data_IF_642299334957
#
_entry.id   IF_642299334957
#
_cell.length_a   1.000
_cell.length_b   1.000
_cell.length_c   1.000
_cell.angle_alpha   90.00
_cell.angle_beta   90.00
_cell.angle_gamma   90.00
#
_symmetry.space_group_name_H-M   'P 1'
#
loop_
_entity.id
_entity.type
_entity.pdbx_description
1 polymer ?
#
# COMPACT_ATOMS: atom_id res chain seq x y z
N UNK A 1 3.24 23.75 -0.92
CA UNK A 1 2.36 24.13 -1.35
C UNK A 1 0.91 23.54 -1.04
N UNK A 2 -0.23 23.82 -0.38
CA UNK A 2 -1.84 23.65 -0.74
C UNK A 2 -1.85 23.67 -2.18
N UNK A 3 -2.17 22.67 -3.18
CA UNK A 3 -2.93 23.09 -4.04
C UNK A 3 -4.51 23.05 -3.96
N UNK A 4 -4.76 24.28 -4.12
CA UNK A 4 -6.39 24.79 -4.44
C UNK A 4 -7.39 23.89 -4.63
N UNK A 5 -8.43 23.57 -3.87
CA UNK A 5 -9.72 22.31 -4.32
C UNK A 5 -9.87 23.02 -5.88
N UNK A 6 -9.98 24.11 -6.12
CA UNK A 6 -10.56 24.47 -7.83
C UNK A 6 -9.51 23.81 -8.75
N UNK A 7 -8.18 23.60 -8.23
CA UNK A 7 -7.00 23.15 -9.25
C UNK A 7 -7.12 21.39 -9.41
N UNK A 8 -7.66 20.87 -8.57
CA UNK A 8 -8.15 19.52 -8.52
C UNK A 8 -9.49 19.73 -9.18
N UNK A 9 -10.50 20.17 -9.02
CA UNK A 9 -11.85 20.33 -9.79
C UNK A 9 -11.37 20.08 -11.18
N UNK A 10 -10.62 21.35 -11.89
CA UNK A 10 -10.04 21.11 -13.21
C UNK A 10 -9.10 20.15 -13.67
N UNK A 11 -8.79 19.56 -13.04
CA UNK A 11 -7.31 18.38 -13.81
C UNK A 11 -7.80 16.94 -13.59
N UNK A 12 -9.38 16.80 -12.79
CA UNK A 12 -10.64 15.98 -13.13
C UNK A 12 -11.38 15.87 -13.56
N UNK A 13 -11.75 17.21 -14.33
CA UNK A 13 -13.08 17.05 -14.64
C UNK A 13 -14.01 16.94 -15.48
N UNK A 14 -12.74 15.29 -16.25
CA UNK A 14 -13.26 14.22 -16.98
C UNK A 14 -13.52 13.20 -15.81
N UNK A 15 -13.92 12.93 -14.57
CA UNK A 15 -14.13 12.09 -13.46
C UNK A 15 -15.74 11.81 -13.50
N UNK A 16 -16.61 13.03 -13.86
CA UNK A 16 -17.96 12.84 -14.06
C UNK A 16 -18.53 12.25 -15.16
N UNK A 17 -17.81 11.36 -16.30
CA UNK A 17 -17.25 11.03 -17.29
C UNK A 17 -18.28 9.39 -17.00
N UNK A 18 -19.10 8.70 -17.63
CA UNK A 18 -19.53 7.60 -17.25
C UNK A 18 -18.23 6.83 -17.86
N UNK A 19 -18.25 6.09 -17.34
CA UNK A 19 -17.59 4.43 -17.54
C UNK A 19 -17.84 3.83 -18.38
N UNK A 20 -17.29 3.22 -19.72
CA UNK A 20 -17.30 2.87 -20.47
C UNK A 20 -18.23 0.97 -19.48
N UNK A 21 -19.09 0.66 -20.40
CA UNK A 21 -19.64 -1.26 -19.44
C UNK A 21 -18.62 -2.17 -18.97
N UNK A 22 -18.71 -1.94 -17.15
CA UNK A 22 -18.23 -2.10 -16.71
C UNK A 22 -18.25 -3.98 -16.80
N UNK A 23 -17.12 -4.76 -17.01
CA UNK A 23 -17.69 -6.06 -17.09
C UNK A 23 -17.47 -7.04 -15.35
N UNK A 24 -18.67 -8.21 -15.21
CA UNK A 24 -18.28 -8.67 -14.25
C UNK A 24 -17.07 -9.15 -13.55
N UNK A 25 -16.28 -9.04 -12.61
CA UNK A 25 -15.40 -9.43 -11.87
C UNK A 25 -14.37 -8.15 -11.16
N UNK A 26 -13.29 -8.41 -11.23
CA UNK A 26 -12.58 -7.13 -9.98
C UNK A 26 -11.05 -7.04 -10.84
N UNK A 27 -10.66 -6.14 -10.84
CA UNK A 27 -9.50 -5.49 -10.78
C UNK A 27 -8.38 -5.23 -9.61
N UNK A 28 -7.18 -5.58 -10.04
CA UNK A 28 -6.19 -5.57 -8.78
C UNK A 28 -5.82 -3.92 -9.18
N UNK A 29 -6.03 -3.06 -8.17
CA UNK A 29 -4.88 -1.56 -8.23
C UNK A 29 -3.61 -2.24 -7.37
N UNK A 30 -2.43 -2.27 -7.77
CA UNK A 30 -1.52 -1.84 -7.14
C UNK A 30 -0.56 -1.02 -7.04
N UNK A 31 -0.78 -0.25 -6.30
CA UNK A 31 -0.30 1.27 -6.41
C UNK A 31 1.37 1.24 -5.21
N UNK A 32 2.62 0.96 -6.87
CA UNK A 32 3.81 0.73 -6.09
C UNK A 32 4.62 2.10 -5.90
N UNK A 33 5.51 2.18 -5.22
CA UNK A 33 6.47 2.83 -5.24
C UNK A 33 7.54 2.96 -6.17
N UNK A 34 7.08 3.70 -7.39
CA UNK A 34 8.08 3.22 -8.93
C UNK A 34 9.74 3.20 -8.70
N UNK A 35 10.22 3.81 -7.67
CA UNK A 35 11.90 3.81 -7.27
C UNK A 35 11.90 2.47 -6.33
N UNK A 36 11.10 1.94 -6.11
CA UNK A 36 11.43 1.39 -4.68
C UNK A 36 10.77 -0.58 -5.38
N UNK A 37 11.14 -0.75 -6.55
CA UNK A 37 10.35 -1.71 -7.35
C UNK A 37 10.12 -3.09 -6.75
N UNK A 38 11.26 -3.32 -5.25
CA UNK A 38 10.91 -5.00 -4.55
C UNK A 38 9.83 -5.15 -4.12
N UNK A 39 8.77 -3.75 -4.05
CA UNK A 39 7.22 -4.20 -3.28
C UNK A 39 6.48 -4.56 -4.75
N UNK A 40 6.75 -4.23 -5.89
CA UNK A 40 6.05 -4.54 -7.03
C UNK A 40 6.53 -6.03 -7.51
N UNK A 41 7.72 -6.58 -7.11
CA UNK A 41 7.72 -7.89 -7.04
C UNK A 41 7.26 -9.00 -5.84
N UNK A 42 7.33 -8.33 -4.73
CA UNK A 42 6.21 -8.82 -3.47
C UNK A 42 4.65 -8.90 -3.73
N UNK A 43 4.29 -7.92 -4.22
CA UNK A 43 2.91 -7.56 -4.73
C UNK A 43 2.58 -8.85 -5.40
N UNK A 44 3.03 -8.86 -6.90
CA UNK A 44 3.13 -10.38 -7.72
C UNK A 44 3.04 -11.34 -7.35
N UNK A 45 4.51 -11.80 -6.40
CA UNK A 45 4.57 -12.80 -6.18
C UNK A 45 3.23 -13.40 -5.30
N UNK A 46 2.99 -12.78 -4.37
CA UNK A 46 1.70 -12.65 -3.40
C UNK A 46 0.41 -13.06 -4.06
N UNK A 47 0.32 -11.90 -5.47
CA UNK A 47 -0.99 -12.32 -5.70
C UNK A 47 -1.10 -13.11 -6.60
N UNK A 48 -0.43 -13.78 -7.29
CA UNK A 48 0.29 -14.80 -8.12
C UNK A 48 0.05 -16.60 -6.88
N UNK A 49 0.29 -16.63 -6.12
CA UNK A 49 -0.49 -17.35 -5.20
C UNK A 49 -1.60 -17.22 -4.82
N UNK A 50 -2.84 -16.31 -5.23
CA UNK A 50 -4.05 -16.10 -4.78
C UNK A 50 -4.82 -16.74 -5.93
N UNK A 51 -6.09 -17.20 -6.11
CA UNK A 51 -6.96 -18.40 -6.56
C UNK A 51 -7.39 -16.84 -8.17
N UNK A 52 -7.03 -16.94 -8.91
CA UNK A 52 -7.66 -15.88 -9.78
C UNK A 52 -9.09 -16.04 -10.43
N UNK A 53 -10.08 -16.86 -9.87
CA UNK A 53 -11.13 -16.32 -10.06
C UNK A 53 -11.82 -15.41 -10.02
N UNK A 54 -12.66 -14.67 -10.91
CA UNK A 54 -13.15 -13.43 -11.01
C UNK A 54 -12.04 -12.63 -11.13
N UNK A 55 -10.53 -12.78 -10.80
CA UNK A 55 -9.87 -11.76 -11.59
C UNK A 55 -9.75 -11.61 -13.03
N UNK A 56 -9.70 -10.28 -13.28
CA UNK A 56 -9.74 -9.60 -14.82
C UNK A 56 -8.29 -9.03 -14.74
N UNK A 57 -7.93 -8.10 -14.37
CA UNK A 57 -7.38 -7.40 -14.84
C UNK A 57 -5.99 -7.01 -13.56
N UNK A 58 -4.78 -6.69 -13.68
CA UNK A 58 -3.98 -6.12 -12.19
C UNK A 58 -3.35 -5.23 -12.90
N UNK A 59 -3.58 -3.81 -12.50
CA UNK A 59 -3.05 -2.42 -12.90
C UNK A 59 -1.90 -2.13 -12.05
N UNK A 60 -0.71 -2.31 -12.33
CA UNK A 60 0.52 -1.95 -12.04
C UNK A 60 0.62 -0.22 -11.66
N UNK A 61 0.45 0.76 -11.04
CA UNK A 61 0.21 1.97 -10.90
C UNK A 61 1.67 2.75 -10.14
N UNK A 62 2.50 3.21 -10.95
CA UNK A 62 3.64 3.43 -9.98
C UNK A 62 3.48 5.07 -9.64
N UNK A 63 4.05 5.65 -8.55
CA UNK A 63 3.89 6.82 -7.93
C UNK A 63 5.14 7.80 -8.97
N UNK A 64 5.75 7.03 -9.54
CA UNK A 64 7.17 7.47 -10.01
C UNK A 64 7.52 6.57 -11.21
N UNK A 65 7.78 7.08 -12.43
CA UNK A 65 7.92 6.47 -13.59
C UNK A 65 9.73 6.52 -13.98
N UNK A 66 10.14 5.75 -13.60
CA UNK A 66 11.96 6.00 -13.67
C UNK A 66 12.21 4.60 -14.51
N UNK A 67 13.66 5.45 -15.37
CA UNK A 67 13.81 4.33 -16.80
C UNK A 67 14.41 3.42 -15.73
N UNK A 68 14.12 1.60 -16.75
CA UNK A 68 13.87 -0.02 -16.31
C UNK A 68 12.87 -0.20 -15.88
N UNK A 69 12.35 0.61 -15.02
CA UNK A 69 10.84 -0.07 -14.13
C UNK A 69 9.78 -0.78 -15.08
N UNK A 70 9.73 -0.57 -16.51
CA UNK A 70 8.91 -1.10 -17.35
C UNK A 70 9.14 -2.38 -17.69
N UNK A 71 10.85 -2.15 -17.97
CA UNK A 71 11.57 -3.06 -18.42
C UNK A 71 11.55 -4.64 -17.24
N UNK A 72 11.76 -4.30 -16.14
CA UNK A 72 11.35 -4.77 -14.41
C UNK A 72 10.14 -5.29 -14.72
N UNK A 73 8.98 -4.62 -14.70
CA UNK A 73 7.73 -5.18 -14.70
C UNK A 73 7.33 -6.52 -15.94
N UNK A 74 8.07 -6.20 -17.07
CA UNK A 74 7.90 -6.99 -18.33
C UNK A 74 8.75 -8.47 -18.08
N UNK A 75 9.50 -8.37 -17.31
CA UNK A 75 10.73 -9.56 -16.73
C UNK A 75 9.88 -10.38 -15.76
N UNK A 76 9.54 -9.42 -14.71
CA UNK A 76 8.66 -10.24 -13.51
C UNK A 76 7.22 -10.58 -13.89
N UNK A 77 6.31 -9.62 -15.10
CA UNK A 77 5.45 -10.33 -15.51
C UNK A 77 5.07 -11.73 -16.06
N UNK A 78 6.33 -12.22 -16.50
CA UNK A 78 6.80 -13.39 -17.27
C UNK A 78 6.62 -14.58 -16.12
N UNK A 79 7.32 -14.03 -14.97
CA UNK A 79 7.58 -14.86 -13.92
C UNK A 79 6.10 -15.71 -12.79
N UNK A 80 5.83 -14.35 -12.60
CA UNK A 80 4.25 -14.55 -12.04
C UNK A 80 3.01 -14.88 -13.12
N UNK A 81 2.71 -15.94 -12.39
CA UNK A 81 1.09 -16.92 -12.98
C UNK A 81 0.02 -15.20 -12.30
N UNK A 82 -0.28 -14.50 -12.58
CA UNK A 82 -1.26 -13.98 -12.83
C UNK A 82 -2.09 -13.53 -13.72
N UNK A 83 -3.38 -12.94 -13.85
CA UNK A 83 -4.30 -12.20 -14.60
C UNK A 83 -3.38 -10.97 -15.80
N UNK A 84 -3.95 -10.46 -17.08
CA UNK A 84 -3.30 -9.76 -17.49
C UNK A 84 -2.66 -8.77 -16.60
N UNK A 85 -1.44 -8.06 -16.58
CA UNK A 85 -0.75 -6.78 -16.05
C UNK A 85 -0.68 -5.80 -16.83
N UNK A 86 -1.22 -4.80 -16.75
CA UNK A 86 -1.46 -3.19 -17.38
C UNK A 86 -0.89 -2.23 -16.36
N UNK A 87 0.23 -1.42 -16.84
CA UNK A 87 1.00 -0.58 -16.31
C UNK A 87 -0.42 0.70 -16.63
N UNK A 88 -0.56 1.55 -15.84
CA UNK A 88 -1.10 2.31 -15.75
C UNK A 88 -0.16 3.76 -15.25
N UNK A 89 -0.08 5.05 -16.29
CA UNK A 89 1.42 5.74 -15.26
C UNK A 89 0.38 7.06 -15.12
N UNK A 90 0.98 7.36 -13.91
CA UNK A 90 0.36 8.49 -13.83
C UNK A 90 0.75 9.82 -15.01
N UNK A 91 0.01 11.06 -15.27
CA UNK A 91 0.01 11.84 -16.27
C UNK A 91 1.09 12.47 -16.25
N UNK A 92 1.85 13.78 -16.74
CA UNK A 92 3.00 14.59 -16.62
C UNK A 92 2.77 15.48 -15.85
N UNK A 93 1.77 16.01 -15.65
CA UNK A 93 1.27 16.75 -14.07
C UNK A 93 1.32 16.23 -12.89
N UNK A 94 0.52 14.72 -12.86
CA UNK A 94 0.65 14.53 -11.95
C UNK A 94 2.50 13.38 -11.21
N UNK A 95 2.81 13.47 -12.23
CA UNK A 95 4.29 13.09 -12.04
C UNK A 95 5.13 14.16 -11.45
N UNK A 96 4.81 15.35 -12.18
CA UNK A 96 5.14 16.26 -11.26
C UNK A 96 5.16 16.93 -9.85
N UNK A 97 3.59 16.42 -9.87
CA UNK A 97 3.19 16.63 -8.00
C UNK A 97 4.09 15.67 -7.35
N UNK A 98 3.79 14.23 -7.86
CA UNK A 98 4.54 13.50 -6.82
C UNK A 98 6.26 13.55 -6.50
N UNK A 99 6.85 14.03 -7.97
CA UNK A 99 8.53 14.12 -7.73
C UNK A 99 8.15 15.78 -6.75
N UNK A 100 7.85 16.38 -6.73
CA UNK A 100 8.41 18.00 -5.75
C UNK A 100 7.38 17.56 -4.24
N UNK A 101 6.65 16.75 -4.49
CA UNK A 101 5.87 17.28 -2.88
C UNK A 101 6.71 15.63 -2.09
N UNK A 102 6.71 15.16 -2.69
CA UNK A 102 7.56 13.10 -2.33
C UNK A 102 6.37 12.82 -1.30
N UNK A 103 5.20 13.18 -1.35
CA UNK A 103 4.40 12.58 0.16
C UNK A 103 3.20 11.97 -0.20
N UNK A 104 3.66 11.05 0.64
CA UNK A 104 2.90 9.45 0.49
C UNK A 104 1.50 9.43 0.13
N UNK A 105 0.56 10.49 0.97
CA UNK A 105 -0.40 10.20 0.40
C UNK A 105 -0.66 10.82 -0.17
N UNK A 106 -0.15 11.89 -0.96
CA UNK A 106 -0.75 12.95 -2.32
C UNK A 106 -0.33 11.25 -3.08
N UNK A 107 0.58 10.83 -3.50
CA UNK A 107 1.05 9.84 -4.15
C UNK A 107 0.02 8.47 -4.60
N UNK A 108 -0.44 8.42 -3.59
CA UNK A 108 -1.49 6.99 -3.07
C UNK A 108 -2.77 7.42 -3.92
N UNK A 109 -3.33 8.57 -3.21
CA UNK A 109 -4.00 9.05 -3.81
C UNK A 109 -4.09 9.26 -5.68
N UNK A 110 -3.00 10.06 -6.26
CA UNK A 110 -3.27 10.23 -7.47
C UNK A 110 -3.00 8.79 -8.38
N UNK A 111 -2.22 7.85 -7.53
CA UNK A 111 -2.77 6.30 -8.16
C UNK A 111 -3.89 6.05 -8.18
N UNK A 112 -4.78 5.77 -6.59
CA UNK A 112 -6.03 5.18 -6.58
C UNK A 112 -6.55 5.86 -8.12
N UNK A 113 -6.65 7.17 -7.69
CA UNK A 113 -7.60 8.07 -8.99
C UNK A 113 -7.58 7.15 -10.73
N UNK A 114 -6.20 7.48 -10.70
CA UNK A 114 -5.94 6.75 -12.24
C UNK A 114 -6.26 5.27 -12.38
N UNK A 115 -5.68 4.28 -10.94
CA UNK A 115 -6.40 3.29 -11.26
C UNK A 115 -8.33 3.06 -11.53
N UNK A 116 -8.60 3.53 -10.78
CA UNK A 116 -10.01 3.77 -10.96
C UNK A 116 -10.69 3.84 -12.43
N UNK A 117 -9.57 5.31 -12.56
CA UNK A 117 -10.59 5.65 -14.05
C UNK A 117 -9.82 4.63 -15.19
N UNK A 118 -8.51 3.84 -15.38
CA UNK A 118 -8.53 2.71 -15.90
C UNK A 118 -8.90 0.78 -15.42
N UNK A 119 -9.80 0.89 -14.69
CA UNK A 119 -10.51 -0.28 -14.01
C UNK A 119 -11.10 -0.55 -15.31
N UNK A 120 -11.61 -1.77 -16.06
CA UNK A 120 -13.07 -2.41 -16.34
C UNK A 120 -13.58 -3.01 -16.19
N UNK A 121 -13.92 -3.33 -14.73
CA UNK A 121 -14.47 -4.27 -14.00
C UNK A 121 -15.36 -3.57 -12.81
N UNK A 122 -16.45 -4.13 -12.58
CA UNK A 122 -17.29 -3.80 -11.67
C UNK A 122 -16.88 -3.08 -10.18
N UNK A 123 -15.90 -4.17 -9.66
CA UNK A 123 -15.23 -3.91 -8.42
C UNK A 123 -13.46 -3.65 -8.49
N UNK A 124 -12.73 -2.48 -8.03
CA UNK A 124 -11.64 -2.74 -7.68
C UNK A 124 -11.38 -2.88 -6.36
N UNK A 125 -9.60 -3.77 -6.81
CA UNK A 125 -9.24 -4.27 -5.28
C UNK A 125 -8.03 -3.54 -5.10
N UNK A 126 -7.55 -2.20 -4.06
CA UNK A 126 -6.69 -1.98 -3.58
C UNK A 126 -6.11 -3.01 -2.55
N UNK A 127 -4.83 -3.27 -2.99
CA UNK A 127 -4.19 -4.03 -2.49
C UNK A 127 -3.01 -3.69 -1.92
N UNK A 128 -2.63 -3.38 -0.62
CA UNK A 128 -1.38 -3.39 -0.54
C UNK A 128 -0.14 -3.80 -0.34
N UNK A 129 1.23 -3.39 -1.17
CA UNK A 129 2.63 -3.36 -1.49
C UNK A 129 2.99 -4.54 -0.70
N UNK A 130 2.90 -3.95 0.75
CA UNK A 130 3.40 -4.33 1.86
C UNK A 130 2.89 -5.48 3.03
N UNK A 131 1.91 -6.40 2.29
CA UNK A 131 0.75 -7.11 2.48
C UNK A 131 1.56 -8.94 2.07
N UNK A 132 1.34 -9.30 3.00
CA UNK A 132 1.54 -10.98 3.03
C UNK A 132 0.30 -11.58 3.17
N UNK A 133 -0.33 -12.72 2.45
CA UNK A 133 -1.57 -13.18 2.10
C UNK A 133 -1.55 -14.55 2.80
N UNK A 134 -1.82 -15.04 3.26
CA UNK A 134 -1.22 -16.57 3.73
C UNK A 134 -2.33 -17.67 3.13
N UNK A 135 -3.62 -17.12 3.07
CA UNK A 135 -4.73 -17.82 2.49
C UNK A 135 -4.63 -17.76 0.96
N UNK A 136 -4.72 -18.96 0.52
CA UNK A 136 -4.53 -18.42 -1.32
C UNK A 136 -6.23 -18.33 -2.08
N UNK A 137 -7.49 -18.60 -1.20
CA UNK A 137 -8.56 -18.29 -1.93
C UNK A 137 -9.19 -17.07 -0.86
N UNK A 138 -8.57 -16.39 -0.34
CA UNK A 138 -8.95 -14.84 -0.09
C UNK A 138 -9.30 -13.70 -0.59
N UNK A 139 -8.72 -13.36 -1.65
CA UNK A 139 -9.20 -12.83 -2.85
C UNK A 139 -10.52 -13.24 -3.83
N UNK A 140 -11.13 -14.15 -3.80
CA UNK A 140 -11.87 -14.31 -4.26
C UNK A 140 -13.17 -14.75 -3.02
N UNK A 141 -12.70 -14.95 -1.87
CA UNK A 141 -13.32 -14.86 -1.45
C UNK A 141 -14.06 -13.51 -0.60
N UNK A 142 -13.58 -12.46 -0.22
CA UNK A 142 -13.10 -11.04 -0.32
C UNK A 142 -14.10 -10.47 -1.96
N UNK A 143 -14.16 -11.16 -2.67
CA UNK A 143 -14.37 -10.55 -4.11
C UNK A 143 -16.33 -10.99 -4.09
N UNK A 144 -16.35 -12.44 -3.64
CA UNK A 144 -17.81 -12.95 -3.58
C UNK A 144 -18.82 -12.50 -2.59
N UNK A 145 -18.24 -12.24 -0.99
CA UNK A 145 -18.47 -11.75 -0.43
C UNK A 145 -19.47 -10.14 -0.90
N UNK A 146 -18.41 -9.35 -1.36
CA UNK A 146 -19.21 -8.17 -2.00
C UNK A 146 -20.70 -7.94 -2.86
N UNK A 147 -19.90 -9.36 -3.54
CA UNK A 147 -21.37 -9.40 -4.93
C UNK A 147 -22.66 -10.06 -3.88
N UNK A 148 -22.39 -11.05 -2.81
CA UNK A 148 -23.49 -11.69 -2.64
C UNK A 148 -24.18 -10.40 -1.39
N UNK A 149 -23.28 -9.74 -0.90
CA UNK A 149 -23.92 -9.08 0.24
C UNK A 149 -24.25 -7.30 -0.40
N UNK A 150 -23.68 -7.20 -1.58
CA UNK A 150 -24.13 -5.98 -2.65
C UNK A 150 -23.03 -4.61 -1.65
N UNK A 151 -22.06 -5.34 -1.20
CA UNK A 151 -20.65 -4.17 -0.35
C UNK A 151 -20.67 -3.07 -1.77
N UNK A 152 -20.55 -1.59 -1.24
CA UNK A 152 -20.34 -0.51 -1.91
C UNK A 152 -18.82 -0.41 -1.64
N UNK A 153 -18.53 -0.95 -0.50
CA UNK A 153 -17.10 -0.86 0.28
C UNK A 153 -16.87 -1.79 1.40
N UNK A 154 -15.77 -2.75 0.69
CA UNK A 154 -15.40 -3.85 1.94
C UNK A 154 -13.94 -4.36 2.52
N UNK A 155 -13.85 -3.74 3.71
CA UNK A 155 -12.32 -3.97 4.19
C UNK A 155 -11.63 -5.11 4.73
N UNK A 156 -11.08 -5.22 5.47
CA UNK A 156 -10.32 -6.64 5.99
C UNK A 156 -10.27 -6.33 7.47
N UNK A 157 -10.10 -4.86 8.33
CA UNK A 157 -9.94 -4.22 9.46
C UNK A 157 -11.05 -3.60 9.90
N UNK A 158 -10.82 -2.98 11.01
CA UNK A 158 -11.81 -1.70 11.46
C UNK A 158 -10.46 -0.98 11.34
N UNK A 159 -11.54 0.31 10.73
CA UNK A 159 -10.47 1.57 10.89
C UNK A 159 -9.40 1.83 12.58
N UNK A 160 -8.48 1.98 12.44
CA UNK A 160 -7.60 2.46 13.06
C UNK A 160 -8.20 3.53 14.17
N UNK A 161 -9.05 4.33 13.97
CA UNK A 161 -9.31 5.56 14.47
C UNK A 161 -10.36 5.12 15.56
N UNK A 162 -10.49 5.39 16.89
CA UNK A 162 -11.47 4.97 17.72
C UNK A 162 -12.09 6.25 17.68
N UNK A 163 -11.97 6.93 17.09
CA UNK A 163 -12.77 8.61 17.52
C UNK A 163 -14.26 8.11 16.47
N UNK A 164 -14.28 6.98 15.29
CA UNK A 164 -15.28 7.14 14.79
C UNK A 164 -16.36 5.67 15.23
N UNK A 165 -15.96 4.78 16.55
CA UNK A 165 -16.30 3.60 17.31
C UNK A 165 -17.21 4.57 17.89
N UNK A 166 -16.43 5.43 18.92
CA UNK A 166 -17.36 6.65 19.68
C UNK A 166 -17.96 7.60 19.13
N UNK A 167 -18.48 7.49 17.97
CA UNK A 167 -19.70 8.16 17.10
C UNK A 167 -20.57 7.19 17.07
N UNK A 168 -20.36 5.88 17.20
CA UNK A 168 -20.77 4.77 16.72
C UNK A 168 -21.29 4.65 14.95
N UNK A 169 -20.19 5.20 14.53
CA UNK A 169 -20.09 4.64 13.05
C UNK A 169 -19.31 3.73 12.98
N UNK A 170 -19.30 2.13 13.54
CA UNK A 170 -19.03 0.90 13.90
C UNK A 170 -18.72 0.68 12.10
N UNK A 171 -19.54 0.88 10.97
CA UNK A 171 -19.08 0.02 10.31
C UNK A 171 -18.23 0.71 9.19
N UNK A 172 -17.43 1.55 9.48
CA UNK A 172 -16.07 2.03 9.00
C UNK A 172 -14.95 0.95 8.75
N UNK A 173 -14.51 0.83 7.71
CA UNK A 173 -13.03 0.17 7.58
C UNK A 173 -11.75 0.30 7.18
N UNK A 174 -10.93 0.10 7.47
CA UNK A 174 -9.48 0.26 7.09
C UNK A 174 -9.15 0.23 5.55
N UNK A 175 -8.40 1.00 4.90
CA UNK A 175 -8.15 1.42 3.68
C UNK A 175 -6.44 0.77 2.94
N UNK A 176 -6.00 -0.35 3.89
CA UNK A 176 -5.24 -0.52 3.49
C UNK A 176 -5.06 -1.84 2.34
N UNK A 177 -6.35 -2.99 2.51
CA UNK A 177 -6.65 -3.74 1.51
C UNK A 177 -8.51 -3.69 1.61
N UNK A 178 -8.83 -2.86 0.62
CA UNK A 178 -10.21 -2.46 0.62
C UNK A 178 -10.80 -2.69 -0.89
N UNK A 179 -11.86 -3.49 -1.23
CA UNK A 179 -12.97 -3.64 -2.40
C UNK A 179 -13.23 -2.91 -2.60
N UNK A 180 -13.86 -2.14 -3.71
CA UNK A 180 -14.83 -0.88 -3.52
C UNK A 180 -15.32 -0.93 -5.07
N UNK A 181 -16.71 -0.90 -5.14
CA UNK A 181 -17.38 -1.11 -6.29
C UNK A 181 -17.57 0.12 -6.85
N UNK A 182 -17.07 0.22 -8.50
CA UNK A 182 -16.31 1.19 -9.04
C UNK A 182 -17.08 2.11 -9.40
N UNK A 183 -18.26 2.15 -9.41
CA UNK A 183 -19.39 3.05 -9.47
C UNK A 183 -19.47 4.17 -8.26
N UNK A 184 -19.50 3.29 -6.95
CA UNK A 184 -19.44 4.04 -5.90
C UNK A 184 -18.89 5.16 -5.88
N UNK A 185 -17.42 4.78 -5.99
CA UNK A 185 -16.31 5.54 -5.94
C UNK A 185 -16.47 6.87 -6.65
N UNK A 186 -16.73 6.58 -8.59
CA UNK A 186 -17.67 7.64 -8.56
C UNK A 186 -18.13 8.25 -8.72
N UNK A 187 -19.33 8.24 -7.33
CA UNK A 187 -20.10 9.43 -7.01
C UNK A 187 -19.79 9.90 -6.25
N UNK A 188 -18.38 9.70 -5.73
CA UNK A 188 -17.70 11.35 -5.02
C UNK A 188 -16.77 12.04 -5.82
N UNK A 189 -16.34 13.18 -5.73
CA UNK A 189 -15.48 13.37 -6.39
C UNK A 189 -13.95 13.15 -6.12
N UNK A 190 -13.07 13.26 -7.02
CA UNK A 190 -11.44 12.74 -6.58
C UNK A 190 -10.94 12.88 -5.16
N UNK A 191 -11.01 14.21 -5.20
CA UNK A 191 -10.56 15.16 -3.91
C UNK A 191 -11.35 14.79 -2.55
N UNK A 192 -12.54 14.38 -2.18
CA UNK A 192 -12.68 13.42 -1.26
C UNK A 192 -13.03 12.62 -0.88
N UNK A 193 -11.96 11.72 -1.67
CA UNK A 193 -11.32 10.35 -1.63
C UNK A 193 -9.99 10.30 -0.81
N UNK A 194 -9.42 12.22 -0.99
CA UNK A 194 -8.11 12.46 -0.36
C UNK A 194 -8.25 12.63 0.80
N UNK A 195 -7.24 12.15 1.68
CA UNK A 195 -7.25 12.60 3.40
C UNK A 195 -7.42 14.28 3.01
N UNK A 196 -8.15 14.78 4.26
CA UNK A 196 -8.67 16.17 4.13
C UNK A 196 -9.26 16.33 5.86
N UNK A 197 -9.49 17.75 6.40
CA UNK A 197 -10.45 17.76 7.25
C UNK A 197 -11.54 18.51 6.41
N UNK A 198 -12.56 17.97 7.21
CA UNK A 198 -14.21 18.33 6.96
C UNK A 198 -14.81 17.42 8.03
N UNK A 199 -16.25 17.73 8.26
CA UNK A 199 -16.94 17.75 9.26
C UNK A 199 -17.95 16.32 8.61
N UNK A 200 -18.01 15.28 9.95
CA UNK A 200 -19.04 14.55 9.53
C UNK A 200 -20.17 14.26 11.57
N UNK A 201 -20.84 13.98 11.12
CA UNK A 201 -21.95 14.54 12.14
C UNK A 201 -22.23 15.53 12.76
N UNK A 202 -22.21 17.10 12.23
CA UNK A 202 -21.62 18.26 12.44
C UNK A 202 -20.19 18.43 13.30
N UNK A 203 -19.32 17.36 13.75
CA UNK A 203 -18.15 17.35 13.98
C UNK A 203 -16.96 17.90 13.02
N UNK A 204 -16.22 18.23 13.29
CA UNK A 204 -14.44 18.47 12.50
C UNK A 204 -13.85 17.19 12.94
N UNK A 205 -13.37 16.70 11.87
CA UNK A 205 -12.57 15.54 11.99
C UNK A 205 -11.36 15.73 10.60
N UNK A 206 -10.10 14.91 10.79
CA UNK A 206 -9.16 14.69 9.84
C UNK A 206 -9.14 12.99 9.24
N UNK A 207 -10.25 13.61 8.12
CA UNK A 207 -10.20 11.69 7.21
C UNK A 207 -8.43 12.04 6.91
N UNK A 208 -8.85 10.48 6.95
CA UNK A 208 -7.57 9.43 6.17
C UNK A 208 -8.56 8.85 4.59
N UNK A 209 -7.70 9.11 3.80
CA UNK A 209 -7.94 8.41 2.30
C UNK A 209 -9.54 7.67 2.38
N UNK A 210 -10.53 8.01 1.51
CA UNK A 210 -11.76 7.37 0.91
C UNK A 210 -12.72 7.18 2.39
N UNK A 211 -12.01 7.69 3.64
CA UNK A 211 -12.91 7.56 4.88
C UNK A 211 -14.19 8.59 5.05
N UNK A 212 -14.08 9.44 4.42
CA UNK A 212 -14.69 10.64 4.19
C UNK A 212 -16.34 10.02 3.42
N UNK A 213 -15.99 9.56 2.01
CA UNK A 213 -16.72 8.42 1.40
C UNK A 213 -17.48 7.76 2.21
N UNK A 214 -16.86 7.03 2.99
CA UNK A 214 -17.49 6.00 4.01
C UNK A 214 -18.81 6.25 4.57
N UNK A 215 -17.92 7.85 5.48
CA UNK A 215 -18.98 8.19 6.11
C UNK A 215 -20.06 8.53 5.57
N UNK A 216 -20.07 8.92 4.29
CA UNK A 216 -21.49 9.86 3.04
C UNK A 216 -22.49 8.29 2.88
N UNK A 217 -22.15 6.85 3.13
CA UNK A 217 -22.23 5.59 2.67
C UNK A 217 -23.30 5.22 3.70
N UNK A 218 -24.07 4.55 3.24
CA UNK A 218 -25.31 4.09 4.03
C UNK A 218 -24.40 2.75 4.80
N UNK A 219 -24.60 3.03 5.89
CA UNK A 219 -23.92 1.44 6.75
C UNK A 219 -24.01 -0.17 5.87
N UNK A 220 -25.09 -0.52 5.89
CA UNK A 220 -25.58 -1.53 5.16
C UNK A 220 -24.56 -1.89 3.98
N UNK A 221 -24.33 -0.78 3.25
CA UNK A 221 -23.60 -0.87 2.04
C UNK A 221 -21.59 -1.38 2.29
N UNK A 222 -21.56 -1.03 3.71
CA UNK A 222 -20.15 -0.82 4.06
C UNK A 222 -19.53 -2.45 4.93
N UNK A 223 -19.30 -3.57 4.81
CA UNK A 223 -18.50 -4.76 4.73
C UNK A 223 -17.36 -4.62 5.44
N UNK A 224 -17.23 -5.72 6.29
CA UNK A 224 -15.58 -6.64 6.88
C UNK A 224 -15.68 -7.34 6.70
N UNK A 225 -14.46 -7.90 6.36
CA UNK A 225 -14.47 -9.38 6.79
C UNK A 225 -14.49 -9.92 8.17
N UNK A 226 -15.11 -10.80 8.94
CA UNK A 226 -15.12 -11.28 10.10
C UNK A 226 -14.01 -12.74 10.37
N UNK A 227 -13.70 -12.88 9.16
CA UNK A 227 -12.65 -14.07 9.89
C UNK A 227 -10.99 -13.52 9.80
N UNK A 228 -10.55 -14.00 11.06
CA UNK A 228 -9.09 -13.66 10.43
C UNK A 228 -8.26 -14.55 9.48
N UNK A 229 -7.75 -14.05 8.83
CA UNK A 229 -6.86 -14.41 7.10
C UNK A 229 -5.58 -14.58 7.92
N UNK A 230 -5.20 -14.17 8.87
CA UNK A 230 -3.27 -14.48 9.05
C UNK A 230 -2.93 -14.20 8.40
N UNK A 231 -3.09 -12.30 8.04
CA UNK A 231 -2.30 -11.49 6.98
C UNK A 231 -0.69 -11.28 8.27
N UNK A 232 0.60 -11.28 7.18
CA UNK A 232 1.26 -10.50 7.87
C UNK A 232 1.26 -8.93 7.11
N UNK A 233 1.47 -7.93 7.89
CA UNK A 233 1.14 -6.27 7.29
C UNK A 233 2.10 -5.70 8.41
N UNK A 234 2.93 -4.90 7.28
CA UNK A 234 4.14 -4.02 7.71
C UNK A 234 3.23 -2.34 7.28
N UNK A 235 2.58 -2.63 8.05
CA UNK A 235 2.11 -0.82 7.78
C UNK A 235 2.89 0.50 7.63
N UNK A 236 2.19 1.28 7.04
CA UNK A 236 3.62 2.23 6.64
C UNK A 236 4.73 2.33 6.58
N UNK A 237 5.14 1.25 5.55
CA UNK A 237 6.43 1.01 5.08
C UNK A 237 7.03 1.50 3.81
N UNK A 238 5.84 2.05 3.15
CA UNK A 238 6.01 3.36 1.27
C UNK A 238 5.94 4.53 2.11
N UNK A 239 4.88 4.83 3.15
CA UNK A 239 5.19 5.39 4.04
C UNK A 239 6.30 6.64 4.43
N UNK A 240 6.65 5.77 5.54
CA UNK A 240 8.34 5.99 6.01
C UNK A 240 9.17 6.38 5.19
N UNK A 241 9.23 5.36 3.79
CA UNK A 241 10.30 5.36 2.55
C UNK A 241 10.12 6.59 2.17
N UNK A 242 9.18 7.30 1.81
CA UNK A 242 8.91 9.16 1.23
C UNK A 242 9.15 10.01 2.28
N UNK A 243 8.97 9.72 3.30
CA UNK A 243 9.40 10.59 4.66
C UNK A 243 11.31 10.60 4.43
N UNK A 244 12.12 9.60 4.73
CA UNK A 244 12.99 9.11 4.62
C UNK A 244 13.64 9.58 3.54
N UNK A 245 13.28 9.68 2.21
CA UNK A 245 13.47 10.40 1.01
C UNK A 245 13.47 11.90 0.81
N UNK A 246 12.77 12.12 2.12
CA UNK A 246 12.87 13.59 1.81
C UNK A 246 13.53 14.28 3.06
N UNK A 247 13.99 13.54 3.66
CA UNK A 247 14.74 13.66 5.54
C UNK A 247 16.13 14.23 4.53
N UNK A 248 16.88 15.31 5.20
CA UNK A 248 18.15 16.06 4.54
C UNK A 248 19.06 15.54 5.25
N UNK A 249 19.04 14.71 6.76
CA UNK A 249 20.39 14.53 7.73
C UNK A 249 20.21 13.19 8.19
N UNK A 250 20.32 13.06 9.78
CA UNK A 250 19.76 11.70 10.18
C UNK A 250 18.31 11.41 10.30
N UNK A 251 17.93 9.98 10.08
CA UNK A 251 16.62 9.47 9.93
C UNK A 251 16.56 8.60 11.10
N UNK A 252 16.25 9.29 11.98
CA UNK A 252 15.32 7.90 12.90
C UNK A 252 14.38 6.86 12.81
N UNK A 253 14.63 5.39 12.31
CA UNK A 253 14.17 4.60 11.79
C UNK A 253 13.39 4.10 12.96
N UNK A 254 12.67 4.51 13.68
CA UNK A 254 11.49 3.95 14.79
C UNK A 254 10.67 3.03 14.99
N UNK A 255 10.61 2.79 13.75
CA UNK A 255 9.98 0.87 13.80
C UNK A 255 10.55 0.43 12.68
N UNK A 256 11.96 0.35 12.75
CA UNK A 256 13.19 -0.63 11.59
C UNK A 256 12.46 -0.50 10.29
N UNK A 257 11.66 0.44 9.39
CA UNK A 257 10.62 -0.08 8.54
C UNK A 257 11.79 -0.03 7.24
N UNK A 258 12.94 0.75 7.45
CA UNK A 258 14.22 1.03 6.43
C UNK A 258 15.10 0.31 6.80
N UNK A 259 15.18 -0.76 7.53
CA UNK A 259 15.98 -2.15 7.94
C UNK A 259 15.36 -2.99 7.35
N UNK A 260 13.53 -3.13 7.43
CA UNK A 260 12.94 -4.11 6.62
C UNK A 260 12.88 -3.99 5.12
N UNK A 261 12.70 -2.70 4.77
CA UNK A 261 13.18 -2.32 2.59
C UNK A 261 14.36 -2.70 2.48
N UNK A 262 15.34 -2.85 3.56
CA UNK A 262 16.67 -3.21 3.29
C UNK A 262 16.59 -5.06 2.90
N UNK A 263 16.20 -5.33 4.30
CA UNK A 263 16.26 -7.01 3.93
C UNK A 263 15.49 -7.52 3.03
N UNK A 264 14.03 -7.17 2.38
CA UNK A 264 13.10 -7.73 1.65
C UNK A 264 14.24 -6.99 0.13
N UNK A 265 14.48 -6.48 0.16
CA UNK A 265 15.64 -6.12 -1.07
C UNK A 265 16.82 -6.80 -1.22
N UNK A 266 17.28 -7.18 0.03
CA UNK A 266 18.27 -8.34 -0.48
C UNK A 266 17.85 -9.33 -0.12
N UNK A 267 16.89 -10.18 0.04
CA UNK A 267 16.17 -11.33 -0.21
C UNK A 267 15.52 -11.14 -1.36
N UNK A 268 14.65 -10.63 -1.85
CA UNK A 268 13.79 -10.55 -3.05
C UNK A 268 14.49 -10.41 -4.25
N UNK A 269 15.24 -9.03 -4.13
CA UNK A 269 15.89 -8.27 -5.26
C UNK A 269 17.26 -8.03 -5.75
N UNK A 270 18.30 -9.51 -5.06
CA UNK A 270 19.74 -9.34 -5.45
C UNK A 270 19.88 -9.35 -6.70
N UNK A 271 19.29 -9.46 -7.32
CA UNK A 271 19.47 -10.12 -9.21
C UNK A 271 18.87 -8.69 -10.24
N UNK A 272 17.98 -8.06 -9.99
CA UNK A 272 17.57 -7.54 -10.71
C UNK A 272 18.74 -5.54 -11.47
N UNK A 273 19.89 -5.80 -10.04
CA UNK A 273 20.13 -4.70 -10.85
C UNK A 273 20.05 -2.86 -10.04
N UNK A 274 18.71 -3.07 -9.81
CA UNK A 274 18.13 -1.89 -9.92
C UNK A 274 18.89 -1.28 -8.10
N UNK A 275 19.07 0.38 -8.72
CA UNK A 275 20.04 0.98 -7.38
C UNK A 275 18.89 1.91 -6.46
N UNK A 276 18.64 1.11 -5.43
CA UNK A 276 17.90 1.57 -4.68
C UNK A 276 18.66 2.66 -4.15
N UNK A 277 17.76 3.84 -3.45
CA UNK A 277 17.56 4.52 -2.66
C UNK A 277 17.79 4.69 -1.36
N UNK A 278 18.36 3.46 -0.84
CA UNK A 278 18.21 2.99 0.89
C UNK A 278 19.79 2.61 0.75
N UNK A 279 20.34 2.65 1.98
CA UNK A 279 21.55 2.16 2.48
C UNK A 279 21.54 0.70 2.89
N UNK A 280 22.76 0.70 2.44
CA UNK A 280 23.54 -0.99 2.58
C UNK A 280 23.10 -1.53 4.08
N UNK A 281 23.07 -2.50 4.11
CA UNK A 281 23.26 -3.21 5.96
C UNK A 281 24.11 -2.75 6.55
N UNK A 282 25.72 -3.16 6.07
CA UNK A 282 26.29 -2.20 6.48
C UNK A 282 26.37 -0.61 6.72
N UNK A 283 25.80 0.23 5.94
CA UNK A 283 25.50 1.44 6.47
C UNK A 283 24.55 1.76 7.67
N UNK A 284 23.25 1.02 7.29
CA UNK A 284 22.61 0.55 8.33
C UNK A 284 22.73 0.22 9.62
N UNK A 285 23.73 -0.52 10.05
CA UNK A 285 24.41 -0.69 10.74
C UNK A 285 25.38 0.24 11.78
N UNK A 286 25.86 1.10 11.24
CA UNK A 286 26.50 2.25 11.88
C UNK A 286 25.67 2.94 12.36
N UNK A 287 24.25 3.29 12.40
CA UNK A 287 23.02 3.56 12.79
C UNK A 287 22.62 3.17 14.10
N UNK A 288 23.54 1.68 14.59
CA UNK A 288 23.32 1.34 16.00
C UNK A 288 23.71 1.94 16.78
N UNK A 289 25.00 2.86 16.64
CA UNK A 289 26.28 4.04 17.24
C UNK A 289 26.38 5.32 17.29
N UNK A 290 26.60 5.36 15.93
CA UNK A 290 26.57 6.36 15.21
C UNK A 290 25.41 7.78 15.14
N UNK A 291 25.28 8.49 15.86
CA UNK A 291 24.32 9.52 15.97
C UNK A 291 24.53 10.34 14.08
N UNK A 292 25.46 10.63 13.47
CA UNK A 292 26.12 10.82 12.24
C UNK A 292 25.50 9.86 11.09
N UNK A 293 24.66 8.98 11.09
CA UNK A 293 24.55 7.89 10.39
C UNK A 293 23.54 8.20 9.65
N UNK A 294 23.12 7.99 8.63
CA UNK A 294 22.27 8.34 7.81
C UNK A 294 21.04 8.18 8.16
N UNK A 295 21.08 6.38 8.65
CA UNK A 295 19.92 6.21 9.34
C UNK A 295 20.22 5.81 10.92
N UNK A 296 19.66 6.02 12.18
CA UNK A 296 19.88 5.64 13.25
C UNK A 296 18.47 5.20 14.47
N UNK A 297 18.93 4.24 15.12
CA UNK A 297 18.07 3.45 16.38
C UNK A 297 18.31 4.32 17.29
N UNK A 298 18.68 4.97 17.77
CA UNK A 298 19.49 5.75 19.13
C UNK A 298 17.95 5.81 20.01
N UNK A 299 17.22 6.26 19.40
CA UNK A 299 15.82 6.74 20.87
C UNK A 299 15.28 5.75 21.85
N UNK A 300 15.18 5.86 22.45
CA UNK A 300 14.78 4.91 23.97
C UNK A 300 13.61 4.28 23.03
N UNK A 301 12.35 5.15 22.18
CA UNK A 301 11.59 4.29 21.66
C UNK A 301 11.66 3.85 20.40
N UNK A 302 12.34 4.02 19.79
CA UNK A 302 12.95 2.90 18.89
C UNK A 302 13.39 1.31 19.38
N UNK A 303 13.90 1.84 20.91
CA UNK A 303 14.68 0.21 21.03
C UNK A 303 13.06 -0.10 21.76
N UNK A 304 11.71 0.48 22.12
CA UNK A 304 10.92 -0.12 22.62
C UNK A 304 10.21 -0.79 21.47
N UNK A 305 10.17 0.02 20.42
CA UNK A 305 9.42 -0.98 19.11
C UNK A 305 10.28 -2.18 18.74
N UNK A 306 11.40 -2.56 18.84
CA UNK A 306 12.65 -3.67 18.46
C UNK A 306 11.40 -4.92 18.85
N UNK A 307 10.93 -5.38 19.72
CA UNK A 307 10.24 -6.26 20.41
C UNK A 307 9.07 -5.94 19.10
N UNK A 308 8.09 -5.48 18.66
CA UNK A 308 6.91 -5.17 18.19
C UNK A 308 7.69 -5.79 16.70
N UNK A 309 8.39 -5.53 16.25
CA UNK A 309 9.14 -5.50 14.76
C UNK A 309 9.74 -6.57 14.48
N UNK A 310 10.88 -7.29 15.83
CA UNK A 310 10.89 -8.87 15.95
C UNK A 310 9.61 -10.01 15.57
N UNK A 311 8.62 -9.87 16.46
CA UNK A 311 7.49 -10.36 16.32
C UNK A 311 6.60 -10.03 14.97
N UNK A 312 6.70 -9.48 14.45
CA UNK A 312 6.18 -9.40 12.73
C UNK A 312 7.29 -9.92 12.15
N UNK A 313 8.37 -9.65 12.15
CA UNK A 313 9.30 -10.04 11.27
C UNK A 313 9.58 -12.08 11.43
N UNK A 314 9.07 -12.69 12.46
CA UNK A 314 9.25 -13.38 13.08
C UNK A 314 8.19 -14.18 12.55
N UNK A 315 6.86 -13.50 12.74
CA UNK A 315 5.29 -14.26 11.66
C UNK A 315 5.55 -14.19 10.26
N UNK A 316 6.52 -13.19 9.33
CA UNK A 316 6.61 -13.48 8.31
C UNK A 316 7.79 -15.00 7.75
N UNK A 317 8.87 -14.86 8.79
CA UNK A 317 9.59 -16.06 8.46
C UNK A 317 8.76 -17.11 8.94
N UNK A 318 7.82 -17.75 9.70
CA UNK A 318 7.16 -18.68 9.95
C UNK A 318 5.85 -19.01 9.30
N UNK A 319 5.55 -17.76 8.21
CA UNK A 319 4.61 -18.10 7.28
C UNK A 319 3.98 -18.87 6.33
N UNK A 320 5.36 -19.32 6.08
CA UNK A 320 5.93 -20.68 4.87
C UNK A 320 5.56 -19.74 3.12
N UNK A 321 5.61 -18.24 3.12
CA UNK A 321 5.67 -17.23 2.49
C UNK A 321 7.02 -17.24 1.34
N UNK A 322 7.93 -17.09 2.59
CA UNK A 322 9.44 -17.17 2.02
C UNK A 322 9.85 -18.50 1.65
N UNK A 323 11.09 -18.68 0.88
CA UNK A 323 11.88 -19.84 0.77
C UNK A 323 12.44 -19.53 1.61
N UNK A 324 13.43 -20.97 1.54
CA UNK A 324 14.83 -21.03 2.49
C UNK A 324 15.58 -20.03 2.09
N UNK A 325 16.06 -19.67 0.88
CA UNK A 325 17.04 -18.49 0.80
C UNK A 325 17.18 -17.00 0.84
N UNK A 326 15.27 -17.00 1.01
CA UNK A 326 15.35 -15.38 1.63
C UNK A 326 14.74 -15.66 3.09
N UNK A 327 14.35 -16.92 3.66
CA UNK A 327 14.46 -16.78 4.85
C UNK A 327 15.96 -16.42 5.38
N UNK A 328 16.67 -17.31 5.15
CA UNK A 328 18.27 -17.44 5.95
C UNK A 328 19.27 -15.34 5.57
N UNK A 329 18.37 -15.46 4.06
CA UNK A 329 19.12 -13.66 3.73
C UNK A 329 18.12 -12.30 4.55
N UNK A 330 16.84 -12.82 5.51
CA UNK A 330 16.56 -12.48 6.40
C UNK A 330 17.24 -12.40 7.95
N UNK A 331 17.08 -13.45 8.12
CA UNK A 331 17.54 -14.53 9.14
C UNK A 331 19.34 -13.29 9.84
N UNK A 332 19.92 -13.99 8.66
CA UNK A 332 21.44 -13.10 8.56
C UNK A 332 21.74 -11.66 8.76
N UNK A 333 20.37 -10.80 8.21
CA UNK A 333 20.33 -9.49 7.70
C UNK A 333 19.95 -9.15 8.93
N UNK A 334 18.98 -9.27 10.02
CA UNK A 334 18.67 -8.63 11.34
C UNK A 334 19.88 -9.31 12.21
N UNK A 335 20.55 -10.01 12.19
CA UNK A 335 21.21 -10.64 13.21
C UNK A 335 21.98 -9.48 14.31
N UNK A 336 22.54 -8.73 13.74
CA UNK A 336 23.07 -7.65 14.24
C UNK A 336 22.25 -6.83 15.36
N UNK A 337 21.62 -6.94 14.95
CA UNK A 337 20.13 -6.34 15.40
C UNK A 337 19.54 -6.53 16.92
N UNK A 338 18.98 -8.03 16.27
CA UNK A 338 19.16 -9.27 17.29
C UNK A 338 20.29 -8.85 18.58
N UNK A 339 20.99 -8.85 18.02
CA UNK A 339 22.43 -8.97 19.70
C UNK A 339 22.08 -7.43 19.97
N UNK A 340 21.64 -6.34 19.73
CA UNK A 340 21.67 -5.24 20.12
C UNK A 340 20.63 -4.90 21.20
N UNK A 341 19.43 -5.36 20.83
CA UNK A 341 18.38 -4.78 21.20
C UNK A 341 17.45 -5.84 21.98
N UNK A 342 17.98 -7.02 21.72
CA UNK A 342 17.45 -8.57 22.80
C UNK A 342 18.74 -8.54 23.97
#
# INVERSE_FOLDING_TARGET
MPVAAKTWELFYSSWDRPHPELVPGYTILMLIPGDLPVFLKLALDICSRQNPEHLVETLVIPDKTLPGFKQLLNQWSKDYHTSSIRLVALNPVEQSITKLQNNPHTNCWLQMVRGIEAVKTQYALWHDADLFIKDANFLKTHYEACVQSQFDCFGVNKVWDQWYEAQNLNHITATWEIMLRVDWVKRFKPWEHRGHDGFVLGQPHTFDITLWPQCQTAPERIGRNQQDWEFVHFNYVIGTYRWFQRSKGSFEDENFRILLIRLLIDAFDSSSGWKYDIPTLVELKKGLSDRGARVTYLSDKTKEKYAEFGLKLTSLLESGLLNAKEESAIKNGVSDFDEVFN
#
